data_IF_800479785793
#
_entry.id   IF_800479785793
#
_cell.length_a   1.000
_cell.length_b   1.000
_cell.length_c   1.000
_cell.angle_alpha   90.00
_cell.angle_beta   90.00
_cell.angle_gamma   90.00
#
_symmetry.space_group_name_H-M   'P 1'
#
loop_
_entity.id
_entity.type
_entity.pdbx_description
1 polymer ?
#
# COMPACT_ATOMS: atom_id res chain seq x y z
N UNK A 1 -16.55 -10.68 2.73
CA UNK A 1 -16.69 -10.26 4.24
C UNK A 1 -15.94 -11.26 4.86
N UNK A 2 -16.60 -12.43 4.85
CA UNK A 2 -16.08 -13.76 4.99
C UNK A 2 -14.51 -14.46 4.98
N UNK A 3 -14.16 -14.92 3.84
CA UNK A 3 -13.01 -14.57 3.05
C UNK A 3 -12.22 -13.97 3.65
N UNK A 4 -12.29 -13.55 3.85
CA UNK A 4 -11.06 -11.71 4.17
C UNK A 4 -10.74 -12.32 5.69
N UNK A 5 -11.64 -12.84 6.60
CA UNK A 5 -11.22 -12.61 7.96
C UNK A 5 -10.76 -14.24 8.06
N UNK A 6 -11.31 -15.01 7.57
CA UNK A 6 -11.01 -16.49 7.64
C UNK A 6 -9.54 -17.28 6.64
N UNK A 7 -9.30 -16.06 6.07
CA UNK A 7 -7.99 -16.88 5.02
C UNK A 7 -6.84 -16.71 5.70
N UNK A 8 -5.61 -17.56 5.99
CA UNK A 8 -4.43 -16.72 6.54
C UNK A 8 -3.70 -15.92 5.54
N UNK A 9 -2.84 -14.83 6.08
CA UNK A 9 -2.38 -13.72 5.63
C UNK A 9 -1.22 -14.22 5.55
N UNK A 10 -0.61 -13.80 3.91
CA UNK A 10 1.29 -14.53 3.81
C UNK A 10 1.83 -13.15 5.13
N UNK A 11 1.19 -12.00 5.25
CA UNK A 11 2.03 -11.45 6.02
C UNK A 11 2.09 -11.30 7.53
N UNK A 12 1.20 -12.07 8.15
CA UNK A 12 1.32 -12.84 9.44
C UNK A 12 1.52 -14.05 9.67
N UNK A 13 0.91 -14.92 8.78
CA UNK A 13 0.96 -16.12 8.80
C UNK A 13 -0.14 -16.54 9.57
N UNK A 14 -1.06 -15.53 9.87
CA UNK A 14 -2.58 -15.89 10.91
C UNK A 14 -3.75 -15.28 10.24
N UNK A 15 -4.94 -16.02 10.39
CA UNK A 15 -6.16 -15.32 9.37
C UNK A 15 -6.47 -14.17 10.91
N UNK A 16 -6.83 -12.92 10.58
CA UNK A 16 -7.65 -11.71 10.85
C UNK A 16 -8.56 -12.36 12.14
N UNK A 17 -9.24 -13.19 11.89
CA UNK A 17 -10.21 -13.53 12.66
C UNK A 17 -9.52 -14.18 14.12
N UNK A 18 -8.66 -14.91 13.87
CA UNK A 18 -7.75 -15.88 14.65
C UNK A 18 -6.81 -15.20 15.78
N UNK A 19 -6.18 -13.83 15.37
CA UNK A 19 -5.54 -12.42 15.74
C UNK A 19 -6.67 -11.77 16.61
N UNK A 20 -8.18 -11.13 15.92
CA UNK A 20 -9.01 -10.89 16.64
C UNK A 20 -9.52 -11.30 18.35
N UNK A 21 -10.18 -12.83 18.30
CA UNK A 21 -10.93 -13.44 19.11
C UNK A 21 -9.99 -14.59 19.59
N UNK A 22 -8.54 -15.04 19.37
CA UNK A 22 -8.10 -16.07 19.52
C UNK A 22 -8.52 -17.31 19.18
N UNK A 23 -9.16 -17.72 18.60
CA UNK A 23 -9.38 -18.96 17.67
C UNK A 23 -9.70 -18.87 16.34
N UNK A 24 -9.55 -19.84 15.48
CA UNK A 24 -9.90 -20.15 14.19
C UNK A 24 -11.64 -19.89 14.15
N UNK A 25 -12.11 -19.48 13.11
CA UNK A 25 -13.24 -19.50 12.68
C UNK A 25 -14.28 -20.50 11.92
N UNK A 26 -15.46 -21.32 12.48
CA UNK A 26 -15.93 -22.44 11.65
C UNK A 26 -16.69 -21.45 10.44
N UNK A 27 -16.23 -21.91 9.16
CA UNK A 27 -16.68 -21.20 7.73
C UNK A 27 -18.18 -21.89 7.87
N UNK A 28 -19.11 -20.33 7.29
CA UNK A 28 -21.04 -20.64 6.81
C UNK A 28 -20.89 -22.95 5.98
N UNK A 29 -19.69 -22.50 5.37
CA UNK A 29 -20.22 -23.76 4.35
C UNK A 29 -20.04 -25.18 5.18
N UNK A 30 -18.75 -24.73 6.11
CA UNK A 30 -18.86 -26.02 7.03
C UNK A 30 -20.25 -26.35 7.72
N UNK A 31 -21.15 -25.41 8.41
CA UNK A 31 -22.01 -25.64 8.94
C UNK A 31 -22.88 -26.09 8.21
N UNK A 32 -23.34 -25.91 6.92
CA UNK A 32 -24.38 -26.88 5.73
C UNK A 32 -23.68 -28.05 5.19
N UNK A 33 -22.81 -28.39 5.39
CA UNK A 33 -22.00 -29.75 4.65
C UNK A 33 -21.08 -30.43 5.98
N UNK A 34 -21.47 -31.86 6.12
CA UNK A 34 -20.26 -32.39 7.14
C UNK A 34 -18.98 -32.36 6.66
N UNK A 35 -18.12 -31.67 7.71
CA UNK A 35 -16.78 -31.74 7.42
C UNK A 35 -15.81 -32.35 8.89
N UNK A 36 -14.36 -33.12 9.00
CA UNK A 36 -14.48 -33.60 9.63
C UNK A 36 -14.79 -33.12 11.23
N UNK A 37 -14.40 -31.49 10.94
CA UNK A 37 -14.52 -31.04 12.35
C UNK A 37 -15.93 -30.51 12.72
N UNK A 38 -17.07 -31.29 11.95
CA UNK A 38 -18.56 -31.49 12.38
C UNK A 38 -19.13 -32.76 12.60
N UNK A 39 -18.05 -33.82 11.61
CA UNK A 39 -18.81 -35.16 12.41
C UNK A 39 -17.47 -36.15 13.59
N UNK A 40 -16.43 -34.90 13.73
CA UNK A 40 -15.78 -36.17 15.04
C UNK A 40 -15.52 -34.79 15.97
N UNK A 41 -16.63 -33.94 16.39
CA UNK A 41 -17.07 -32.80 17.18
C UNK A 41 -16.91 -33.91 18.32
N UNK A 42 -16.01 -33.44 19.37
CA UNK A 42 -16.11 -33.84 20.65
C UNK A 42 -15.89 -32.41 21.57
N UNK A 43 -16.96 -32.06 22.59
CA UNK A 43 -17.00 -31.21 23.46
C UNK A 43 -15.92 -31.24 24.49
N UNK A 44 -15.51 -31.69 25.07
CA UNK A 44 -14.58 -31.63 26.28
C UNK A 44 -13.50 -31.50 25.63
N UNK A 45 -12.43 -32.24 24.20
CA UNK A 45 -11.42 -31.90 23.50
C UNK A 45 -11.46 -30.45 23.23
N UNK A 46 -12.63 -30.25 22.97
CA UNK A 46 -12.57 -28.73 22.37
C UNK A 46 -12.86 -27.50 23.11
N UNK A 47 -13.09 -28.16 24.73
CA UNK A 47 -13.07 -27.13 24.95
C UNK A 47 -11.86 -26.86 25.71
N UNK A 48 -10.89 -27.86 26.03
CA UNK A 48 -9.54 -28.00 26.13
C UNK A 48 -8.58 -27.27 25.43
N UNK A 49 -9.10 -27.50 24.35
CA UNK A 49 -8.75 -26.87 23.04
C UNK A 49 -8.50 -25.73 22.71
N UNK A 50 -9.51 -24.96 23.20
CA UNK A 50 -10.03 -23.63 23.13
C UNK A 50 -9.03 -22.92 24.83
N UNK A 51 -9.74 -23.43 25.60
CA UNK A 51 -8.56 -22.95 26.67
C UNK A 51 -7.24 -23.00 26.55
N UNK A 52 -6.51 -23.71 25.84
CA UNK A 52 -5.35 -23.62 24.96
C UNK A 52 -5.21 -22.45 24.12
N UNK A 53 -5.45 -22.57 23.28
CA UNK A 53 -5.85 -21.74 22.14
C UNK A 53 -6.04 -19.97 23.08
N UNK A 54 -6.93 -19.64 23.71
CA UNK A 54 -6.67 -18.68 24.93
C UNK A 54 -5.38 -18.15 25.47
N UNK A 55 -4.92 -19.27 26.19
CA UNK A 55 -4.00 -19.43 26.93
C UNK A 55 -2.81 -18.89 25.75
N UNK A 56 -2.63 -19.16 24.73
CA UNK A 56 -1.34 -18.73 23.73
C UNK A 56 -1.78 -17.55 22.95
N UNK A 57 -3.08 -17.07 22.79
CA UNK A 57 -3.59 -15.97 21.93
C UNK A 57 -2.34 -14.46 21.83
N UNK A 58 -1.74 -14.21 23.18
CA UNK A 58 -1.02 -12.83 23.14
C UNK A 58 0.74 -13.15 22.55
N UNK A 59 0.85 -14.88 22.42
CA UNK A 59 2.28 -15.47 21.61
C UNK A 59 2.07 -15.61 20.69
N UNK A 60 0.61 -15.65 19.90
CA UNK A 60 0.48 -15.76 18.39
C UNK A 60 0.34 -14.36 17.72
N UNK A 61 -0.33 -13.13 18.82
CA UNK A 61 -0.34 -12.15 17.94
C UNK A 61 1.14 -11.15 18.19
N UNK A 62 1.99 -11.68 19.08
CA UNK A 62 3.93 -11.46 19.39
C UNK A 62 4.20 -11.35 17.53
N UNK A 63 4.35 -12.95 17.43
CA UNK A 63 4.55 -13.63 16.64
C UNK A 63 4.08 -13.30 14.98
N UNK A 64 3.31 -12.58 15.43
CA UNK A 64 2.36 -12.05 13.56
C UNK A 64 2.67 -10.80 13.91
N UNK A 65 2.79 -9.62 14.62
CA UNK A 65 3.55 -8.84 14.81
C UNK A 65 5.01 -8.72 14.17
N UNK A 66 5.81 -9.77 14.41
CA UNK A 66 7.37 -10.08 14.10
C UNK A 66 6.92 -10.27 12.79
N UNK A 67 6.62 -10.81 12.49
CA UNK A 67 5.87 -11.07 11.02
C UNK A 67 5.69 -10.37 9.86
N UNK A 68 4.93 -9.48 10.50
CA UNK A 68 3.89 -8.75 10.15
C UNK A 68 5.37 -7.51 9.50
N UNK A 69 6.07 -6.78 10.54
CA UNK A 69 7.16 -6.21 10.37
C UNK A 69 8.49 -7.01 9.37
N UNK A 70 8.50 -7.98 9.34
CA UNK A 70 10.08 -8.37 8.59
C UNK A 70 9.02 -8.39 7.27
N UNK A 71 7.72 -8.65 7.31
CA UNK A 71 7.25 -8.62 5.62
C UNK A 71 7.48 -7.20 5.18
N UNK A 72 6.82 -6.07 5.99
CA UNK A 72 6.90 -4.98 5.71
C UNK A 72 8.25 -4.59 5.14
N UNK A 73 9.64 -4.68 6.14
CA UNK A 73 10.44 -4.46 5.59
C UNK A 73 11.44 -5.06 4.23
N UNK A 74 11.04 -6.65 3.91
CA UNK A 74 11.35 -7.59 2.92
C UNK A 74 10.28 -6.17 1.84
N UNK A 75 8.94 -6.01 1.88
CA UNK A 75 8.52 -4.99 0.73
C UNK A 75 9.17 -3.68 0.43
N UNK A 76 9.23 -3.16 1.40
CA UNK A 76 10.22 -1.85 1.32
C UNK A 76 11.53 -2.10 0.68
N UNK A 77 12.55 -3.18 1.03
CA UNK A 77 13.33 -3.10 0.65
C UNK A 77 13.48 -3.51 -1.33
N UNK A 78 12.13 -4.54 -1.36
CA UNK A 78 12.21 -4.80 -2.87
C UNK A 78 11.82 -3.50 -3.61
N UNK A 79 10.71 -2.67 -3.22
CA UNK A 79 10.55 -1.61 -3.61
C UNK A 79 12.18 -0.32 -3.89
N UNK A 80 12.45 -0.31 -2.53
CA UNK A 80 13.54 0.54 -2.81
C UNK A 80 14.55 -0.01 -3.58
N UNK A 81 15.26 -0.95 -4.07
CA UNK A 81 15.63 -1.58 -4.75
C UNK A 81 15.69 -0.81 -6.50
N UNK A 82 13.95 -0.89 -6.73
CA UNK A 82 14.40 -0.79 -8.07
C UNK A 82 13.75 1.21 -8.33
N UNK A 83 13.85 1.92 -7.11
CA UNK A 83 13.75 2.56 -7.04
C UNK A 83 15.04 3.93 -7.72
N UNK A 84 15.07 4.50 -8.38
CA UNK A 84 16.17 5.40 -9.05
C UNK A 84 16.26 6.61 -8.30
N UNK A 85 16.78 7.54 -7.27
CA UNK A 85 16.68 8.52 -6.34
C UNK A 85 16.65 9.72 -7.87
N UNK A 86 15.49 10.08 -7.77
CA UNK A 86 15.53 11.53 -9.00
C UNK A 86 15.75 12.83 -7.97
N UNK A 87 16.21 14.13 -8.01
CA UNK A 87 15.69 15.02 -7.54
C UNK A 87 16.34 16.05 -8.89
N UNK A 88 15.59 17.24 -8.30
CA UNK A 88 15.63 18.51 -8.72
C UNK A 88 16.54 19.79 -7.70
N UNK A 89 17.15 20.48 -9.21
CA UNK A 89 17.89 21.87 -8.26
C UNK A 89 16.89 23.22 -8.71
N UNK A 90 17.05 23.55 -7.14
CA UNK A 90 16.32 25.05 -8.08
C UNK A 90 17.17 26.16 -9.00
N UNK A 91 15.99 26.23 -9.95
CA UNK A 91 16.37 26.45 -11.74
C UNK A 91 16.70 25.45 -12.47
N UNK A 92 16.59 24.33 -12.17
CA UNK A 92 16.21 23.12 -13.05
C UNK A 92 14.81 23.38 -14.29
N UNK A 93 15.11 23.32 -15.32
CA UNK A 93 14.08 23.07 -16.39
C UNK A 93 13.57 21.78 -16.49
N UNK A 94 12.03 21.51 -16.26
CA UNK A 94 11.09 20.15 -16.19
C UNK A 94 10.06 20.61 -17.11
N UNK A 95 9.43 18.95 -17.53
CA UNK A 95 8.35 18.99 -18.07
C UNK A 95 7.78 18.43 -17.13
N UNK A 96 6.05 18.80 -17.20
CA UNK A 96 5.18 18.27 -16.16
C UNK A 96 4.14 17.44 -16.75
N UNK A 97 3.75 16.34 -16.15
CA UNK A 97 3.16 15.41 -16.54
C UNK A 97 1.59 15.95 -16.87
N UNK A 98 0.87 15.94 -18.18
CA UNK A 98 -0.77 15.88 -18.65
C UNK A 98 -1.31 15.17 -17.62
N UNK A 99 -2.28 15.87 -16.39
CA UNK A 99 -3.68 14.67 -16.17
C UNK A 99 -4.91 15.01 -16.69
N UNK A 100 -5.58 13.93 -15.92
CA UNK A 100 -6.83 14.71 -16.62
C UNK A 100 -7.98 16.30 -16.62
N UNK A 101 -7.01 16.47 -15.13
CA UNK A 101 -7.30 17.96 -14.99
C UNK A 101 -6.36 19.21 -15.28
N UNK A 102 -5.39 18.84 -15.63
CA UNK A 102 -4.27 19.65 -16.58
C UNK A 102 -4.20 19.78 -18.19
N UNK A 103 -4.92 18.70 -18.60
CA UNK A 103 -5.53 18.56 -20.08
C UNK A 103 -6.02 19.70 -20.71
N UNK A 104 -5.18 20.08 -21.87
CA UNK A 104 -5.67 21.57 -22.79
C UNK A 104 -6.86 20.36 -23.57
N UNK A 105 -8.26 21.27 -23.27
CA UNK A 105 -9.13 20.32 -24.19
C UNK A 105 -8.94 20.57 -25.54
N UNK A 106 -8.32 21.15 -26.17
CA UNK A 106 -7.55 21.42 -27.63
C UNK A 106 -6.72 20.19 -27.76
N UNK A 107 -6.57 19.95 -26.82
CA UNK A 107 -5.53 18.66 -26.95
C UNK A 107 -5.78 17.22 -28.05
N UNK A 108 -7.16 17.35 -27.76
CA UNK A 108 -7.66 15.83 -28.41
C UNK A 108 -7.43 14.82 -27.70
N UNK A 109 -7.41 13.89 -28.34
CA UNK A 109 -7.05 12.13 -27.68
C UNK A 109 -5.09 12.23 -27.83
N UNK A 110 -4.65 12.73 -28.99
CA UNK A 110 -3.31 12.53 -29.31
C UNK A 110 -2.67 13.71 -28.71
N UNK A 111 -3.12 14.78 -27.52
CA UNK A 111 -2.10 15.59 -27.06
C UNK A 111 -0.79 14.73 -26.69
N UNK A 112 0.13 15.90 -26.28
CA UNK A 112 1.34 15.85 -25.19
C UNK A 112 1.07 14.88 -23.59
N UNK A 113 1.83 14.08 -23.19
CA UNK A 113 1.38 13.98 -22.16
C UNK A 113 2.74 14.15 -21.19
N UNK A 114 2.91 15.31 -22.05
CA UNK A 114 4.02 16.46 -20.74
C UNK A 114 3.82 17.46 -21.64
N UNK A 115 3.82 18.76 -20.16
CA UNK A 115 3.64 20.09 -20.99
C UNK A 115 4.93 21.12 -20.37
N UNK A 116 4.88 21.98 -20.61
CA UNK A 116 6.70 22.97 -20.30
C UNK A 116 7.42 23.02 -21.41
N UNK A 117 8.68 23.77 -20.88
CA UNK A 117 9.00 23.67 -19.57
C UNK A 117 8.72 24.68 -18.73
N UNK A 118 8.71 24.22 -17.41
CA UNK A 118 8.62 24.68 -16.34
C UNK A 118 10.08 25.22 -15.47
N UNK A 119 10.55 26.07 -14.81
CA UNK A 119 11.36 26.23 -13.94
C UNK A 119 11.00 26.11 -12.53
N UNK A 120 12.32 25.06 -11.58
CA UNK A 120 11.95 24.78 -10.68
C UNK A 120 12.24 26.17 -9.66
N UNK A 121 11.32 26.42 -8.73
CA UNK A 121 11.86 27.35 -7.56
C UNK A 121 12.16 27.03 -6.15
N UNK A 122 11.57 25.66 -5.72
CA UNK A 122 11.79 25.38 -4.47
C UNK A 122 11.73 23.89 -4.26
N UNK A 123 12.06 23.71 -3.30
CA UNK A 123 11.64 22.34 -2.42
C UNK A 123 10.23 22.52 -1.85
N UNK A 124 9.20 21.74 -1.80
CA UNK A 124 8.01 22.19 -1.10
C UNK A 124 8.04 20.66 0.11
N UNK A 125 8.69 19.66 0.03
CA UNK A 125 8.70 18.92 1.04
C UNK A 125 8.48 17.54 0.49
N UNK A 126 8.70 16.38 1.08
CA UNK A 126 8.79 15.18 0.69
C UNK A 126 8.58 14.63 -1.11
N UNK A 127 9.64 15.17 -1.63
CA UNK A 127 9.48 15.08 -2.97
C UNK A 127 8.74 15.61 -3.72
N UNK A 128 8.22 16.44 -3.49
CA UNK A 128 7.78 17.97 -4.33
C UNK A 128 8.20 19.03 -4.60
N UNK A 129 7.87 19.83 -5.81
CA UNK A 129 8.27 21.22 -6.07
C UNK A 129 7.63 21.95 -6.22
N UNK A 130 7.74 23.76 -6.48
CA UNK A 130 7.44 24.58 -6.76
C UNK A 130 7.80 24.36 -7.52
N UNK A 131 7.08 25.10 -9.27
CA UNK A 131 7.14 25.52 -10.45
C UNK A 131 6.88 27.12 -10.80
N UNK A 132 7.20 27.63 -11.46
CA UNK A 132 7.17 28.82 -12.20
C UNK A 132 7.08 28.04 -13.85
N UNK A 133 6.17 28.87 -14.73
CA UNK A 133 6.05 28.93 -16.12
C UNK A 133 7.48 29.83 -16.55
N UNK A 134 7.85 30.16 -18.18
CA UNK A 134 8.86 30.72 -18.46
C UNK A 134 8.39 32.22 -18.32
N UNK A 135 7.45 32.79 -18.19
CA UNK A 135 6.70 34.14 -17.97
C UNK A 135 6.29 34.59 -16.68
N UNK A 136 7.21 33.20 -15.84
CA UNK A 136 7.34 33.97 -14.24
C UNK A 136 5.96 33.62 -13.58
N UNK A 137 5.09 33.22 -13.75
CA UNK A 137 3.94 32.51 -13.00
C UNK A 137 3.97 32.12 -12.73
N UNK A 138 3.62 31.26 -11.07
CA UNK A 138 3.61 30.57 -10.28
C UNK A 138 2.52 29.51 -10.40
N UNK A 139 3.09 28.27 -10.76
CA UNK A 139 2.10 27.43 -10.34
C UNK A 139 1.36 26.80 -9.22
N UNK A 140 0.35 26.94 -8.87
CA UNK A 140 -0.49 27.62 -7.42
C UNK A 140 -0.07 25.90 -6.82
N UNK A 141 0.18 24.44 -7.22
CA UNK A 141 0.04 23.61 -6.56
C UNK A 141 1.81 23.08 -6.50
N UNK A 142 2.38 22.82 -5.78
CA UNK A 142 3.48 22.00 -5.39
C UNK A 142 3.19 20.62 -6.26
N UNK A 143 4.15 20.20 -7.03
CA UNK A 143 4.10 18.82 -7.70
C UNK A 143 5.08 17.77 -7.43
N UNK A 144 4.77 16.46 -7.50
CA UNK A 144 5.11 15.45 -6.98
C UNK A 144 6.34 15.38 -8.30
N UNK A 145 7.81 14.57 -7.51
CA UNK A 145 8.67 14.54 -8.44
C UNK A 145 8.64 13.45 -9.64
N UNK A 146 7.27 12.58 -9.11
CA UNK A 146 7.16 11.40 -10.05
C UNK A 146 5.71 11.88 -11.08
N UNK A 147 5.53 12.70 -11.36
CA UNK A 147 5.17 14.08 -12.32
C UNK A 147 5.78 14.74 -13.21
N UNK A 148 6.93 14.66 -12.61
CA UNK A 148 8.20 15.94 -13.66
C UNK A 148 9.31 14.94 -14.17
N UNK A 149 9.94 15.58 -15.12
CA UNK A 149 10.74 15.11 -15.68
C UNK A 149 11.82 16.24 -15.92
N UNK A 150 13.02 15.65 -16.07
CA UNK A 150 14.41 16.97 -16.37
C UNK A 150 14.02 17.21 -17.71
N UNK A 151 13.87 18.69 -18.15
CA UNK A 151 14.54 19.03 -19.85
C UNK A 151 15.59 19.75 -19.91
N UNK A 152 16.33 18.57 -20.87
CA UNK A 152 17.48 19.09 -21.34
C UNK A 152 17.56 19.93 -22.54
N UNK A 153 17.83 21.03 -22.89
CA UNK A 153 18.18 21.75 -23.85
C UNK A 153 19.05 20.75 -25.03
#
# INVERSE_FOLDING_TARGET
MWTHRTTKRRSTGETPFALAYGVEAVIPLEVGLPTTGTTEFDVEENESSLRMDLNLVEERRDMAMIRLVSYRHQMKRGYDKNIRPRSFQVGDLVLRKVVANTRNPNDGKLGPNWEGPYRVTSFAGVGAYRLTDLDGKSVLRPWNICNLKKYFY
#
